data_IF_161230648285
#
_entry.id   IF_161230648285
#
_cell.length_a   1.000
_cell.length_b   1.000
_cell.length_c   1.000
_cell.angle_alpha   90.00
_cell.angle_beta   90.00
_cell.angle_gamma   90.00
#
_symmetry.space_group_name_H-M   'P 1'
#
loop_
_entity.id
_entity.type
_entity.pdbx_description
1 polymer ?
#
# COMPACT_ATOMS: atom_id res chain seq x y z
N UNK A 1 -4.67 -19.94 -24.13
CA UNK A 1 -5.01 -19.21 -25.81
C UNK A 1 -4.77 -20.07 -26.23
N UNK A 2 -4.86 -20.31 -27.76
CA UNK A 2 -4.39 -21.03 -28.80
C UNK A 2 -3.11 -20.56 -29.35
N UNK A 3 -1.68 -21.21 -29.07
CA UNK A 3 -0.36 -20.63 -30.03
C UNK A 3 -0.56 -19.92 -31.03
N UNK A 4 -0.11 -18.59 -31.16
CA UNK A 4 0.10 -18.04 -32.17
C UNK A 4 1.56 -18.01 -32.90
N UNK A 5 1.50 -18.28 -34.80
CA UNK A 5 3.37 -18.36 -34.86
C UNK A 5 4.43 -17.29 -34.37
N UNK A 6 3.58 -16.56 -33.81
CA UNK A 6 4.33 -15.25 -33.72
C UNK A 6 5.23 -15.50 -31.64
N UNK A 7 4.20 -16.50 -31.61
CA UNK A 7 4.59 -16.96 -30.04
C UNK A 7 5.41 -17.58 -30.07
N UNK A 8 5.51 -18.89 -31.14
CA UNK A 8 6.30 -19.94 -31.25
C UNK A 8 7.61 -19.28 -32.09
N UNK A 9 7.81 -18.20 -33.07
CA UNK A 9 8.94 -18.01 -33.49
C UNK A 9 9.39 -17.26 -32.67
N UNK A 10 8.55 -16.26 -31.48
CA UNK A 10 9.96 -16.16 -30.52
C UNK A 10 10.22 -16.35 -29.44
N UNK A 11 10.06 -18.32 -29.14
CA UNK A 11 10.65 -18.71 -28.29
C UNK A 11 12.16 -18.93 -27.80
N UNK A 12 12.67 -18.95 -28.65
CA UNK A 12 14.30 -19.37 -29.07
C UNK A 12 15.14 -18.18 -28.67
N UNK A 13 14.22 -16.93 -29.08
CA UNK A 13 14.49 -15.73 -28.34
C UNK A 13 14.45 -14.90 -27.11
N UNK A 14 13.29 -14.99 -26.69
CA UNK A 14 12.78 -14.80 -25.71
C UNK A 14 13.01 -15.80 -24.30
N UNK A 15 13.20 -17.52 -24.10
CA UNK A 15 13.60 -18.22 -23.16
C UNK A 15 14.98 -19.06 -23.44
N UNK A 16 15.09 -19.30 -22.44
CA UNK A 16 16.76 -20.09 -21.74
C UNK A 16 16.67 -21.20 -21.60
N UNK A 17 15.56 -21.94 -21.05
CA UNK A 17 14.91 -22.98 -20.38
C UNK A 17 13.68 -23.54 -20.85
N UNK A 18 13.72 -24.72 -20.92
CA UNK A 18 12.40 -25.76 -20.73
C UNK A 18 12.16 -27.07 -19.88
N UNK A 19 11.26 -27.08 -19.84
CA UNK A 19 10.85 -28.14 -18.60
C UNK A 19 9.81 -29.04 -19.29
N UNK A 20 9.79 -29.77 -19.26
CA UNK A 20 8.69 -31.10 -19.80
C UNK A 20 8.08 -31.88 -18.30
N UNK A 21 7.06 -31.36 -18.14
CA UNK A 21 6.14 -31.68 -17.12
C UNK A 21 5.00 -32.53 -17.19
N UNK A 22 5.01 -33.86 -16.83
CA UNK A 22 4.14 -34.98 -17.31
C UNK A 22 3.85 -35.86 -15.99
N UNK A 23 2.46 -36.52 -16.06
CA UNK A 23 2.31 -37.55 -15.79
C UNK A 23 3.16 -39.32 -15.84
N UNK A 24 3.84 -39.89 -14.96
CA UNK A 24 4.21 -41.23 -15.39
C UNK A 24 3.04 -41.74 -14.94
N UNK A 25 3.45 -43.67 -15.74
CA UNK A 25 2.65 -44.65 -15.41
C UNK A 25 1.93 -45.05 -14.12
N UNK A 26 3.34 -44.60 -12.89
CA UNK A 26 2.70 -44.73 -12.09
C UNK A 26 2.15 -43.95 -11.45
N UNK A 27 1.54 -42.60 -11.62
CA UNK A 27 0.67 -41.35 -11.23
C UNK A 27 1.49 -40.39 -10.96
N UNK A 28 3.12 -40.39 -10.71
CA UNK A 28 3.73 -39.86 -10.01
C UNK A 28 3.98 -38.24 -10.81
N UNK A 29 4.02 -36.84 -10.68
CA UNK A 29 4.12 -35.80 -11.02
C UNK A 29 5.55 -35.88 -11.62
N UNK A 30 6.23 -35.52 -12.89
CA UNK A 30 7.28 -35.41 -13.23
C UNK A 30 7.69 -34.49 -13.92
N UNK A 31 9.40 -33.57 -13.55
CA UNK A 31 9.43 -32.32 -14.29
C UNK A 31 10.82 -32.38 -15.39
N UNK A 32 11.05 -32.57 -16.25
CA UNK A 32 12.77 -32.84 -16.64
C UNK A 32 12.72 -32.00 -17.88
N UNK A 33 14.51 -31.13 -17.52
CA UNK A 33 15.31 -30.28 -18.29
C UNK A 33 14.90 -30.99 -19.60
N UNK A 34 14.73 -29.66 -20.95
CA UNK A 34 15.14 -30.49 -21.84
C UNK A 34 15.73 -28.50 -22.71
N UNK A 35 17.15 -29.08 -24.03
CA UNK A 35 16.67 -28.06 -24.68
C UNK A 35 15.70 -28.15 -26.19
N UNK A 36 15.43 -26.89 -26.62
CA UNK A 36 14.23 -26.78 -27.78
C UNK A 36 14.50 -26.02 -28.88
N UNK A 37 14.07 -26.10 -29.84
CA UNK A 37 14.23 -25.27 -30.89
C UNK A 37 12.12 -25.03 -31.43
N UNK A 38 12.59 -24.06 -32.36
CA UNK A 38 11.29 -23.84 -32.44
C UNK A 38 10.80 -24.00 -33.95
N UNK A 39 9.65 -24.79 -34.57
CA UNK A 39 9.71 -24.65 -35.53
C UNK A 39 8.01 -23.43 -36.64
N UNK A 40 7.98 -22.25 -36.38
CA UNK A 40 6.79 -21.68 -36.44
C UNK A 40 6.21 -21.95 -37.54
N UNK A 41 6.41 -22.17 -38.55
CA UNK A 41 6.02 -22.70 -40.40
C UNK A 41 5.06 -23.95 -39.85
N UNK A 42 5.82 -24.94 -39.42
CA UNK A 42 4.66 -26.07 -38.56
C UNK A 42 3.81 -25.85 -37.44
N UNK A 43 4.40 -24.99 -36.77
CA UNK A 43 3.85 -24.75 -35.49
C UNK A 43 3.80 -25.50 -34.75
N UNK A 44 4.98 -25.85 -34.29
CA UNK A 44 5.68 -27.27 -33.25
C UNK A 44 6.54 -26.64 -32.59
N UNK A 45 7.24 -27.21 -31.87
CA UNK A 45 8.35 -27.22 -31.19
C UNK A 45 9.02 -28.61 -30.80
N UNK A 46 10.44 -28.72 -31.40
CA UNK A 46 11.35 -29.40 -31.29
C UNK A 46 11.87 -29.40 -29.85
N UNK A 47 12.08 -30.78 -29.06
CA UNK A 47 12.74 -30.80 -27.57
C UNK A 47 13.85 -31.68 -28.11
N UNK A 48 15.14 -31.19 -27.21
CA UNK A 48 15.83 -32.94 -26.99
C UNK A 48 15.11 -34.03 -26.09
N UNK A 49 15.80 -35.31 -26.72
CA UNK A 49 15.79 -36.04 -25.21
C UNK A 49 15.98 -35.90 -24.28
N UNK A 50 15.60 -36.19 -23.53
CA UNK A 50 15.64 -36.49 -21.97
C UNK A 50 16.99 -37.78 -21.52
N UNK A 51 17.61 -37.16 -20.79
CA UNK A 51 19.12 -37.90 -20.77
C UNK A 51 18.68 -38.81 -18.70
N UNK A 52 18.86 -40.35 -19.39
CA UNK A 52 17.72 -41.38 -18.09
C UNK A 52 17.37 -41.88 -18.76
N UNK A 53 17.16 -43.80 -18.69
CA UNK A 53 16.40 -44.20 -18.85
C UNK A 53 14.77 -44.51 -18.48
N UNK A 54 15.36 -44.01 -17.12
CA UNK A 54 13.93 -44.36 -16.24
C UNK A 54 12.75 -43.43 -15.78
N UNK A 55 13.20 -42.29 -16.60
CA UNK A 55 12.38 -40.78 -17.02
C UNK A 55 12.00 -40.49 -18.01
N UNK A 56 11.32 -41.28 -18.96
CA UNK A 56 10.77 -40.62 -20.46
C UNK A 56 9.68 -40.25 -20.33
N UNK A 57 9.21 -38.69 -21.06
CA UNK A 57 8.39 -37.88 -21.39
C UNK A 57 7.08 -38.97 -22.11
N UNK A 58 6.04 -39.33 -21.90
CA UNK A 58 5.18 -40.34 -22.34
C UNK A 58 4.71 -39.83 -23.79
N UNK A 59 5.19 -40.48 -25.10
CA UNK A 59 4.83 -40.41 -25.66
C UNK A 59 2.88 -40.66 -26.35
N UNK A 60 2.93 -40.13 -27.06
CA UNK A 60 1.25 -39.63 -27.45
C UNK A 60 0.55 -38.56 -26.89
N UNK A 61 0.77 -38.82 -25.97
CA UNK A 61 0.00 -38.12 -24.45
C UNK A 61 0.25 -36.56 -24.04
N UNK A 62 -0.73 -35.55 -24.14
CA UNK A 62 -0.71 -35.03 -23.67
C UNK A 62 0.18 -34.06 -22.80
N UNK A 63 1.16 -33.60 -22.66
CA UNK A 63 1.92 -32.67 -21.58
C UNK A 63 2.19 -31.68 -21.52
N UNK A 64 2.87 -30.67 -20.70
CA UNK A 64 2.93 -29.49 -20.27
C UNK A 64 4.60 -29.46 -20.66
N UNK A 65 4.87 -28.21 -21.40
CA UNK A 65 6.40 -27.50 -21.98
C UNK A 65 6.43 -26.08 -21.29
N UNK A 66 7.03 -26.14 -20.18
CA UNK A 66 7.73 -24.72 -19.67
C UNK A 66 8.44 -23.90 -20.18
N UNK A 67 8.40 -22.95 -20.82
CA UNK A 67 9.95 -21.93 -21.18
C UNK A 67 9.70 -20.96 -20.48
N UNK A 68 10.87 -20.76 -19.76
CA UNK A 68 11.25 -19.95 -18.95
C UNK A 68 12.63 -19.17 -19.23
N UNK A 69 12.84 -17.78 -18.66
CA UNK A 69 13.87 -16.78 -18.81
C UNK A 69 13.78 -15.91 -17.42
N UNK A 70 14.88 -15.99 -17.03
CA UNK A 70 15.00 -15.05 -15.25
C UNK A 70 16.52 -14.39 -15.66
N UNK A 71 16.81 -13.39 -15.52
CA UNK A 71 18.07 -12.51 -15.70
C UNK A 71 18.86 -12.35 -14.28
N UNK A 72 19.51 -12.93 -13.85
CA UNK A 72 20.07 -12.77 -12.65
C UNK A 72 20.81 -11.59 -12.56
N UNK A 73 20.82 -10.80 -11.45
CA UNK A 73 21.52 -9.41 -10.90
C UNK A 73 22.69 -9.68 -9.46
N UNK A 74 23.51 -9.73 -9.89
CA UNK A 74 24.81 -10.34 -9.15
C UNK A 74 24.92 -9.40 -7.95
N UNK A 75 24.40 -9.72 -6.34
CA UNK A 75 24.24 -9.11 -5.48
C UNK A 75 22.72 -8.64 -5.25
N UNK A 76 22.08 -8.72 -5.94
CA UNK A 76 20.77 -7.71 -5.90
C UNK A 76 19.59 -9.13 -5.64
N UNK A 77 19.68 -10.05 -6.31
CA UNK A 77 18.40 -10.42 -7.14
C UNK A 77 18.64 -11.15 -8.31
N UNK A 78 17.12 -11.11 -9.23
CA UNK A 78 16.64 -11.18 -10.23
C UNK A 78 15.62 -10.28 -10.83
N UNK A 79 15.74 -10.39 -12.03
CA UNK A 79 15.04 -9.63 -12.91
C UNK A 79 14.12 -10.11 -13.93
N UNK A 80 13.17 -9.23 -15.13
CA UNK A 80 12.93 -9.70 -17.04
C UNK A 80 12.68 -10.97 -16.22
N UNK A 81 11.69 -11.82 -15.74
CA UNK A 81 11.08 -12.81 -14.98
C UNK A 81 10.01 -12.80 -16.23
N UNK A 82 10.43 -13.98 -16.96
CA UNK A 82 8.77 -14.33 -18.22
C UNK A 82 8.79 -16.02 -18.40
N UNK A 83 7.73 -16.45 -18.53
CA UNK A 83 7.68 -17.66 -18.47
C UNK A 83 6.30 -17.72 -19.71
N UNK A 84 6.42 -19.61 -20.54
CA UNK A 84 4.78 -19.55 -21.04
C UNK A 84 5.24 -20.81 -21.00
N UNK A 85 4.03 -21.39 -20.96
CA UNK A 85 3.19 -23.25 -20.83
C UNK A 85 2.90 -22.90 -21.91
N UNK A 86 3.41 -23.97 -23.24
CA UNK A 86 2.57 -24.71 -24.35
C UNK A 86 2.09 -26.10 -23.83
N UNK A 87 0.63 -26.58 -23.80
CA UNK A 87 0.17 -28.11 -23.54
C UNK A 87 -0.11 -28.47 -25.55
N UNK A 88 -0.03 -29.60 -25.17
CA UNK A 88 -0.19 -30.39 -26.42
C UNK A 88 0.33 -32.01 -26.47
N UNK A 89 0.51 -32.85 -27.15
CA UNK A 89 0.78 -34.03 -27.81
C UNK A 89 1.99 -34.30 -27.96
N UNK A 90 2.43 -34.95 -27.43
CA UNK A 90 3.97 -35.04 -27.37
C UNK A 90 4.42 -36.23 -28.32
N UNK A 91 5.03 -36.57 -29.48
CA UNK A 91 5.61 -37.30 -30.15
C UNK A 91 7.23 -37.86 -30.42
N UNK A 92 7.47 -38.51 -30.38
CA UNK A 92 8.58 -39.25 -31.06
C UNK A 92 9.07 -38.46 -31.92
N UNK A 93 10.27 -38.25 -32.60
CA UNK A 93 10.84 -38.24 -33.99
C UNK A 93 12.29 -38.67 -33.97
N UNK A 94 13.13 -38.92 -34.95
CA UNK A 94 14.20 -38.99 -35.27
C UNK A 94 15.29 -38.58 -34.49
N UNK A 95 15.45 -39.30 -32.90
CA UNK A 95 16.08 -38.73 -32.14
C UNK A 95 15.85 -37.54 -31.15
N UNK A 96 14.66 -37.40 -31.08
CA UNK A 96 13.78 -36.24 -30.59
C UNK A 96 12.31 -36.57 -30.21
N UNK A 97 12.36 -35.03 -29.70
CA UNK A 97 10.37 -35.45 -29.29
C UNK A 97 10.09 -33.97 -29.75
N UNK A 98 8.35 -33.98 -30.56
CA UNK A 98 8.23 -33.02 -30.88
C UNK A 98 6.84 -32.64 -30.42
N UNK A 99 6.56 -31.17 -29.95
CA UNK A 99 5.54 -31.17 -29.64
C UNK A 99 4.86 -29.92 -30.36
N UNK A 100 3.56 -30.72 -30.69
CA UNK A 100 2.39 -30.00 -31.06
C UNK A 100 1.40 -29.20 -30.11
N UNK A 101 1.48 -27.83 -30.05
CA UNK A 101 0.80 -26.98 -29.04
C UNK A 101 -0.32 -26.47 -29.57
N UNK A 102 -1.39 -27.28 -28.66
CA UNK A 102 -2.34 -26.44 -28.68
C UNK A 102 -3.09 -25.56 -27.79
N UNK A 103 -2.61 -25.44 -26.98
CA UNK A 103 -3.01 -24.22 -25.60
C UNK A 103 -1.55 -23.42 -25.29
N UNK A 104 -1.81 -22.47 -25.03
CA UNK A 104 -0.73 -22.03 -24.39
C UNK A 104 -1.22 -20.75 -23.23
N UNK A 105 -0.47 -20.67 -22.71
CA UNK A 105 -0.48 -19.32 -21.29
C UNK A 105 0.69 -18.82 -21.01
N UNK A 106 0.97 -17.28 -20.70
CA UNK A 106 2.28 -17.18 -20.41
C UNK A 106 2.12 -16.19 -19.89
N UNK A 107 3.45 -15.55 -19.09
CA UNK A 107 3.48 -14.31 -18.18
C UNK A 107 4.74 -13.55 -18.58
N UNK A 108 4.83 -12.03 -18.58
CA UNK A 108 5.99 -11.32 -18.71
C UNK A 108 6.01 -10.24 -17.86
N UNK A 109 6.99 -10.51 -16.96
CA UNK A 109 7.23 -9.37 -15.91
C UNK A 109 7.33 -7.89 -16.40
N UNK A 110 7.88 -7.64 -18.13
CA UNK A 110 7.86 -6.46 -18.22
C UNK A 110 6.45 -5.39 -18.95
N UNK A 111 5.49 -6.78 -19.11
CA UNK A 111 4.13 -6.45 -20.12
C UNK A 111 2.93 -6.62 -18.51
N UNK A 112 3.41 -6.88 -17.97
CA UNK A 112 2.51 -7.07 -16.31
C UNK A 112 3.25 -7.29 -15.05
N UNK A 113 3.27 -6.65 -14.65
CA UNK A 113 4.08 -6.23 -13.00
C UNK A 113 4.01 -7.72 -12.24
N UNK A 114 4.70 -8.34 -11.50
CA UNK A 114 4.15 -9.30 -10.55
C UNK A 114 3.36 -9.44 -9.56
N UNK A 115 3.11 -7.86 -9.19
CA UNK A 115 1.98 -7.53 -7.72
C UNK A 115 0.52 -7.81 -9.26
N UNK A 116 0.54 -7.43 -10.22
CA UNK A 116 -0.40 -7.48 -11.13
C UNK A 116 -0.93 -8.74 -11.19
N UNK A 117 -0.17 -9.61 -11.96
CA UNK A 117 -0.50 -10.81 -12.06
C UNK A 117 -0.77 -11.86 -10.79
N UNK A 118 -0.13 -11.57 -9.59
CA UNK A 118 -0.27 -12.26 -8.30
C UNK A 118 -1.82 -11.78 -8.28
N UNK A 119 -2.39 -10.36 -8.60
CA UNK A 119 -3.59 -10.07 -7.89
C UNK A 119 -5.12 -11.09 -9.02
N UNK A 120 -4.46 -10.66 -10.15
CA UNK A 120 -5.47 -11.69 -11.20
C UNK A 120 -5.43 -13.26 -11.10
N UNK A 121 -5.05 -13.50 -10.28
CA UNK A 121 -4.55 -15.22 -10.11
C UNK A 121 -5.63 -15.28 -8.67
N UNK A 122 -5.79 -14.46 -8.20
CA UNK A 122 -6.97 -14.31 -6.69
C UNK A 122 -8.05 -15.38 -7.10
N UNK A 123 -9.14 -15.08 -7.91
CA UNK A 123 -10.15 -15.59 -8.46
C UNK A 123 -9.84 -17.09 -8.33
N UNK A 124 -8.86 -17.59 -9.44
CA UNK A 124 -8.31 -18.98 -9.76
C UNK A 124 -7.99 -19.86 -8.25
N UNK A 125 -6.93 -18.83 -7.18
CA UNK A 125 -6.64 -19.41 -6.37
C UNK A 125 -7.75 -19.93 -5.31
N UNK A 126 -8.71 -19.14 -5.51
CA UNK A 126 -10.17 -19.10 -4.59
C UNK A 126 -10.84 -20.46 -4.85
N UNK A 127 -10.86 -20.52 -6.29
CA UNK A 127 -11.59 -21.55 -6.98
C UNK A 127 -10.95 -22.92 -6.51
N UNK A 128 -9.67 -23.14 -6.52
CA UNK A 128 -8.94 -24.40 -6.29
C UNK A 128 -9.05 -24.71 -5.03
N UNK A 129 -9.14 -23.77 -3.45
CA UNK A 129 -9.34 -23.81 -2.66
C UNK A 129 -10.73 -23.77 -1.97
N UNK A 130 -11.55 -23.84 -2.72
CA UNK A 130 -12.88 -23.93 -2.72
C UNK A 130 -13.20 -25.52 -2.94
N UNK A 131 -12.57 -26.06 -4.20
CA UNK A 131 -12.56 -27.50 -4.32
C UNK A 131 -12.02 -28.41 -3.62
N UNK A 132 -10.68 -28.28 -3.47
CA UNK A 132 -10.26 -28.71 -2.35
C UNK A 132 -10.85 -28.85 -1.14
N UNK A 133 -11.83 -27.93 -0.51
CA UNK A 133 -12.41 -28.31 0.67
C UNK A 133 -13.12 -29.36 0.29
N UNK A 134 -14.30 -28.95 -0.63
CA UNK A 134 -15.03 -29.92 -0.86
C UNK A 134 -14.38 -31.55 -1.49
N UNK A 135 -13.61 -31.68 -1.64
CA UNK A 135 -12.25 -33.21 -1.89
C UNK A 135 -12.61 -33.71 -0.22
N UNK A 136 -11.76 -32.76 0.51
CA UNK A 136 -11.51 -33.25 1.79
C UNK A 136 -12.21 -32.78 3.14
N UNK A 137 -13.43 -32.43 2.78
CA UNK A 137 -14.82 -32.07 3.67
C UNK A 137 -14.75 -31.51 4.67
N UNK A 138 -13.24 -30.35 4.39
CA UNK A 138 -12.50 -30.13 5.56
C UNK A 138 -12.20 -28.52 5.03
N UNK A 139 -12.48 -27.16 5.50
CA UNK A 139 -12.18 -26.01 4.91
C UNK A 139 -11.18 -25.92 4.56
N UNK A 140 -10.64 -25.34 3.41
CA UNK A 140 -9.50 -25.17 3.35
C UNK A 140 -9.00 -23.79 3.14
N UNK A 141 -7.95 -22.52 4.01
CA UNK A 141 -8.01 -21.65 4.02
C UNK A 141 -6.71 -20.78 3.56
N UNK A 142 -5.95 -19.97 3.26
CA UNK A 142 -4.76 -19.51 3.28
C UNK A 142 -4.41 -19.13 4.08
N UNK A 143 -3.14 -19.12 4.56
CA UNK A 143 -2.53 -18.73 6.16
C UNK A 143 -1.10 -18.09 6.06
N UNK A 144 -1.56 -16.77 6.18
CA UNK A 144 -0.09 -15.71 6.46
C UNK A 144 0.40 -15.74 8.46
N UNK A 145 1.63 -15.84 8.48
CA UNK A 145 2.17 -15.86 9.89
C UNK A 145 1.75 -14.62 10.54
N UNK A 146 1.43 -14.87 11.71
CA UNK A 146 0.81 -13.88 12.80
C UNK A 146 1.34 -12.20 12.50
N UNK A 147 2.56 -11.71 12.15
CA UNK A 147 3.09 -11.19 11.78
C UNK A 147 2.65 -10.12 10.96
N UNK A 148 2.49 -11.06 9.57
CA UNK A 148 2.03 -10.50 8.52
C UNK A 148 0.79 -10.31 8.41
N UNK A 149 0.02 -11.03 8.67
CA UNK A 149 -1.35 -10.86 9.10
C UNK A 149 -1.50 -9.72 9.61
N UNK A 150 -1.04 -9.59 11.00
CA UNK A 150 -1.54 -8.45 11.81
C UNK A 150 -0.31 -7.20 10.91
N UNK A 151 0.37 -7.27 9.98
CA UNK A 151 0.60 -5.59 9.64
C UNK A 151 -0.27 -5.41 8.65
N UNK A 152 -0.48 -6.64 7.78
CA UNK A 152 -1.67 -6.54 6.55
C UNK A 152 -3.04 -5.94 7.66
N UNK A 153 -3.56 -6.70 7.70
CA UNK A 153 -4.83 -6.15 8.26
C UNK A 153 -5.05 -4.86 8.94
N UNK A 154 -4.07 -4.65 10.03
CA UNK A 154 -4.02 -3.27 10.30
C UNK A 154 -3.30 -2.16 9.60
N UNK A 155 -3.04 -2.47 8.26
CA UNK A 155 -2.27 -1.37 7.73
C UNK A 155 -0.77 -0.86 8.71
N UNK A 156 -0.34 -1.35 9.27
CA UNK A 156 0.50 -0.94 10.37
C UNK A 156 1.59 0.21 9.81
N UNK A 157 2.18 0.03 8.32
CA UNK A 157 3.11 0.77 8.10
C UNK A 157 3.03 2.07 7.81
N UNK A 158 1.36 2.33 7.61
CA UNK A 158 0.63 3.66 7.32
C UNK A 158 0.61 4.73 9.10
N UNK A 159 0.98 4.59 10.23
CA UNK A 159 0.97 4.86 11.36
C UNK A 159 2.08 6.13 11.20
N UNK A 160 3.19 6.15 10.27
CA UNK A 160 3.53 7.70 10.12
C UNK A 160 2.48 9.21 9.98
N UNK A 161 1.88 8.60 9.82
CA UNK A 161 0.53 9.75 9.27
C UNK A 161 -0.17 10.11 10.98
N UNK A 162 0.12 8.94 11.91
CA UNK A 162 -0.09 9.07 13.30
C UNK A 162 0.90 9.69 13.72
N UNK A 163 2.29 9.24 13.93
CA UNK A 163 3.13 9.64 14.81
C UNK A 163 4.05 11.13 14.44
N UNK A 164 3.79 11.85 12.61
CA UNK A 164 4.76 12.57 12.66
C UNK A 164 3.65 13.28 13.55
N UNK A 165 2.36 13.97 13.37
CA UNK A 165 1.54 15.21 13.96
C UNK A 165 1.13 14.61 15.23
N UNK A 166 1.46 13.79 16.14
CA UNK A 166 1.30 13.55 17.10
C UNK A 166 2.73 14.31 18.37
N UNK A 167 3.94 13.45 17.24
CA UNK A 167 4.99 13.62 17.83
C UNK A 167 5.52 15.72 17.61
N UNK A 168 5.03 16.16 16.66
CA UNK A 168 4.94 17.56 16.15
C UNK A 168 4.55 17.99 17.28
N UNK A 169 3.07 17.79 17.88
CA UNK A 169 2.23 18.36 19.17
C UNK A 169 3.45 18.47 20.23
N UNK A 170 3.25 17.13 20.71
CA UNK A 170 4.34 17.25 21.57
C UNK A 170 5.92 17.66 21.73
N UNK A 171 6.28 18.14 20.35
CA UNK A 171 7.59 18.97 20.20
C UNK A 171 7.09 20.86 20.44
N UNK A 172 6.13 20.83 20.05
CA UNK A 172 5.65 22.00 20.45
C UNK A 172 5.17 22.54 22.01
N UNK A 173 4.34 21.05 22.52
CA UNK A 173 4.51 21.26 24.09
C UNK A 173 6.22 21.23 24.50
N UNK A 174 6.85 20.76 24.58
CA UNK A 174 8.34 20.77 25.13
C UNK A 174 9.06 21.96 24.91
N UNK A 175 8.62 22.40 23.63
CA UNK A 175 8.88 24.16 23.23
C UNK A 175 8.64 25.41 24.33
N UNK A 176 7.40 25.06 25.00
CA UNK A 176 6.54 25.56 25.69
C UNK A 176 6.86 24.93 27.74
N UNK A 177 7.62 24.40 27.53
CA UNK A 177 8.15 24.33 28.58
C UNK A 177 6.83 22.99 29.34
N UNK A 178 5.97 22.25 28.57
CA UNK A 178 5.15 21.17 28.21
C UNK A 178 5.83 19.81 28.43
N UNK A 179 6.44 19.01 28.85
CA UNK A 179 6.80 17.88 28.88
C UNK A 179 6.45 16.76 30.05
N UNK A 180 6.02 15.43 29.58
CA UNK A 180 5.98 14.59 30.37
C UNK A 180 6.05 12.84 29.66
N UNK A 181 6.66 12.10 29.58
CA UNK A 181 7.82 11.18 29.01
C UNK A 181 6.05 10.01 29.04
N UNK A 182 5.56 9.88 30.02
CA UNK A 182 4.39 9.13 30.12
C UNK A 182 3.08 9.58 29.56
N UNK A 183 2.62 10.50 29.42
CA UNK A 183 1.98 11.09 28.86
C UNK A 183 2.30 11.15 27.33
N UNK A 184 2.78 11.30 26.92
CA UNK A 184 3.90 11.18 25.40
C UNK A 184 3.71 10.00 25.17
N UNK A 185 3.96 9.04 25.97
CA UNK A 185 4.05 7.44 25.33
C UNK A 185 2.50 7.32 25.39
N UNK A 186 1.74 7.65 26.29
CA UNK A 186 0.53 7.22 26.59
C UNK A 186 -0.76 7.91 25.05
N UNK A 187 -0.05 9.30 24.60
CA UNK A 187 -0.27 9.37 23.70
C UNK A 187 -0.20 9.02 22.16
N UNK A 188 0.97 8.30 22.30
CA UNK A 188 1.48 8.04 20.70
C UNK A 188 0.51 6.67 20.93
N UNK A 189 0.37 6.09 21.83
CA UNK A 189 -0.69 4.35 21.70
C UNK A 189 -1.55 4.46 21.70
N UNK A 190 -2.12 5.29 22.54
CA UNK A 190 -3.49 5.54 22.07
C UNK A 190 -3.98 6.24 20.55
N UNK A 191 -3.31 7.02 20.49
CA UNK A 191 -3.52 8.12 18.70
C UNK A 191 -3.36 6.59 17.48
N UNK A 192 -2.44 6.14 17.90
CA UNK A 192 -1.48 4.72 16.91
C UNK A 192 -3.19 3.29 17.17
N UNK A 193 -3.42 3.36 18.58
CA UNK A 193 -4.72 2.22 18.41
C UNK A 193 -6.01 2.59 17.77
N UNK A 194 -6.20 3.73 18.01
CA UNK A 194 -7.46 4.22 17.00
C UNK A 194 -7.00 4.58 15.77
N UNK A 195 -6.02 4.52 15.46
CA UNK A 195 -5.66 4.91 13.72
C UNK A 195 -5.83 3.13 13.07
N UNK A 196 -5.13 2.25 14.30
CA UNK A 196 -5.31 0.72 13.40
C UNK A 196 -6.67 0.45 13.32
N UNK A 197 -7.71 0.93 14.29
CA UNK A 197 -8.95 0.72 14.77
C UNK A 197 -9.79 0.97 13.26
N UNK A 198 -9.52 2.44 13.41
CA UNK A 198 -10.05 3.15 11.55
C UNK A 198 -9.67 2.19 10.44
N UNK A 199 -8.31 1.61 10.29
CA UNK A 199 -7.70 1.28 9.29
C UNK A 199 -8.57 -0.11 9.00
N UNK A 200 -8.84 -0.61 10.09
CA UNK A 200 -9.79 -2.30 10.09
C UNK A 200 -10.98 -2.15 9.85
N UNK A 201 -11.52 -0.75 10.56
CA UNK A 201 -12.99 -0.21 10.06
C UNK A 201 -13.49 -0.39 8.65
N UNK A 202 -12.37 0.31 7.97
CA UNK A 202 -12.34 1.10 6.92
C UNK A 202 -12.58 -0.20 5.89
N UNK A 203 -11.60 -0.97 6.16
CA UNK A 203 -12.06 -2.80 5.27
C UNK A 203 -13.25 -3.23 5.68
N UNK A 204 -13.93 -3.67 6.52
CA UNK A 204 -14.92 -3.40 6.23
C UNK A 204 -16.23 -3.27 6.33
N UNK A 205 -15.74 -1.79 6.20
CA UNK A 205 -16.82 -0.88 5.45
C UNK A 205 -17.01 -1.20 4.08
N UNK A 206 -15.97 -0.55 3.73
CA UNK A 206 -15.27 -1.19 2.12
C UNK A 206 -15.49 -2.62 0.97
N UNK A 207 -15.14 -3.59 2.20
CA UNK A 207 -15.63 -4.99 1.75
C UNK A 207 -17.57 -4.85 2.10
N UNK A 208 -18.14 -4.44 2.91
CA UNK A 208 -19.67 -4.90 2.97
C UNK A 208 -20.32 -3.43 1.46
N UNK A 209 -19.73 -2.89 1.27
CA UNK A 209 -19.73 -1.98 0.37
C UNK A 209 -19.75 -2.06 -1.14
N UNK A 210 -18.92 -3.43 -1.20
CA UNK A 210 -18.56 -3.71 -2.69
C UNK A 210 -17.70 -3.37 -3.29
N UNK A 211 -17.07 -2.41 -2.74
CA UNK A 211 -15.90 -1.56 -3.04
C UNK A 211 -15.13 -2.49 -3.41
N UNK A 212 -13.84 -3.31 -2.52
CA UNK A 212 -13.32 -4.02 -2.59
C UNK A 212 -13.38 -5.01 -3.72
N UNK A 213 -14.60 -5.68 -4.07
CA UNK A 213 -14.54 -6.54 -4.86
C UNK A 213 -14.29 -5.98 -6.26
N UNK A 214 -15.25 -4.93 -6.18
CA UNK A 214 -14.73 -4.26 -7.78
C UNK A 214 -13.52 -3.65 -7.87
N UNK A 215 -12.81 -3.85 -6.89
CA UNK A 215 -11.06 -3.35 -7.07
C UNK A 215 -10.51 -4.05 -7.74
N UNK A 216 -10.33 -4.42 -8.86
CA UNK A 216 -9.47 -5.34 -9.89
C UNK A 216 -7.89 -5.40 -10.04
N UNK A 217 -7.61 -4.03 -9.27
CA UNK A 217 -6.00 -3.88 -9.40
C UNK A 217 -5.62 -2.72 -8.04
N UNK A 218 -5.84 -3.99 -7.32
CA UNK A 218 -5.14 -3.51 -5.37
C UNK A 218 -3.56 -2.78 -5.69
N UNK A 219 -3.37 -1.66 -5.30
CA UNK A 219 -1.58 -1.92 -4.68
C UNK A 219 -1.64 -1.62 -3.36
N UNK A 220 -0.10 -1.92 -3.28
CA UNK A 220 0.51 -1.74 -2.19
C UNK A 220 -0.21 -0.62 -0.92
N UNK A 221 -0.26 0.00 -1.78
CA UNK A 221 -0.69 1.54 -0.82
C UNK A 221 -2.15 1.45 -1.25
N UNK A 222 -2.85 1.01 -1.93
CA UNK A 222 -4.90 1.29 -1.97
C UNK A 222 -5.44 0.03 -2.36
N UNK A 223 -6.74 0.20 -2.54
CA UNK A 223 -7.46 -0.89 -2.46
C UNK A 223 -7.76 -2.12 -0.92
N UNK A 224 -7.44 -1.10 0.32
CA UNK A 224 -7.39 -1.68 1.37
C UNK A 224 -6.27 -2.85 1.16
N UNK A 225 -6.99 -3.77 2.32
CA UNK A 225 -5.70 -4.83 3.22
C UNK A 225 -5.85 -5.81 2.47
N UNK A 226 -6.90 -6.32 1.71
CA UNK A 226 -7.48 -7.48 1.01
C UNK A 226 -8.29 -8.87 2.08
N UNK A 227 -7.54 -8.25 3.43
CA UNK A 227 -7.96 -9.50 4.09
C UNK A 227 -8.89 -10.79 4.31
N UNK A 228 -9.99 -9.74 4.30
CA UNK A 228 -11.19 -10.42 3.98
C UNK A 228 -11.65 -10.87 2.42
N UNK A 229 -11.45 -10.04 1.84
CA UNK A 229 -11.20 -10.94 0.39
C UNK A 229 -10.49 -11.87 -0.11
N UNK A 230 -9.19 -11.92 0.79
CA UNK A 230 -8.91 -13.43 0.58
C UNK A 230 -8.92 -14.25 1.44
N UNK A 231 -9.83 -13.96 2.34
CA UNK A 231 -10.34 -15.30 3.36
C UNK A 231 -9.21 -15.37 4.41
N UNK A 232 -8.67 -14.77 4.58
CA UNK A 232 -7.41 -14.66 5.84
C UNK A 232 -8.03 -14.50 7.08
N UNK A 233 -9.20 -13.04 7.11
CA UNK A 233 -9.97 -13.10 8.23
C UNK A 233 -11.20 -13.04 8.12
N UNK A 234 -12.03 -13.69 8.60
CA UNK A 234 -14.17 -13.53 8.46
C UNK A 234 -13.56 -11.59 8.78
N UNK A 235 -14.46 -11.41 8.32
CA UNK A 235 -15.35 -10.02 8.57
C UNK A 235 -15.58 -9.60 9.94
N UNK A 236 -16.38 -11.04 10.67
CA UNK A 236 -17.02 -10.74 12.48
C UNK A 236 -15.27 -10.64 13.18
N UNK A 237 -13.67 -10.71 12.36
CA UNK A 237 -12.51 -11.01 12.97
C UNK A 237 -12.11 -9.84 13.07
N UNK A 238 -12.54 -9.33 11.50
CA UNK A 238 -11.85 -7.79 11.42
C UNK A 238 -12.48 -6.64 12.14
N UNK A 239 -14.32 -7.04 12.44
CA UNK A 239 -14.74 -6.28 13.11
C UNK A 239 -14.75 -6.15 14.55
N UNK A 240 -14.53 -7.11 15.76
CA UNK A 240 -13.94 -7.43 16.50
C UNK A 240 -12.28 -7.34 16.56
N UNK A 241 -11.55 -7.11 15.99
CA UNK A 241 -10.22 -6.44 15.42
C UNK A 241 -10.56 -4.81 15.96
N UNK A 242 -11.07 -4.37 14.78
CA UNK A 242 -11.14 -2.30 15.04
C UNK A 242 -12.12 -2.30 16.49
N UNK A 243 -12.95 -2.66 16.73
CA UNK A 243 -13.44 -2.67 17.92
C UNK A 243 -12.72 -2.57 19.43
N UNK A 244 -11.33 -3.92 19.21
CA UNK A 244 -10.93 -3.61 20.20
C UNK A 244 -9.49 -2.65 20.53
N UNK A 245 -9.19 -1.95 18.84
CA UNK A 245 -8.12 -1.08 19.03
C UNK A 245 -8.69 0.49 19.59
N UNK A 246 -10.18 0.36 18.98
CA UNK A 246 -11.02 2.10 19.29
C UNK A 246 -11.01 1.63 20.91
N UNK A 247 -11.62 0.57 21.54
CA UNK A 247 -11.78 0.22 23.03
C UNK A 247 -10.68 0.64 23.99
N UNK A 248 -9.49 -0.11 23.60
CA UNK A 248 -7.97 0.56 23.49
C UNK A 248 -7.85 1.89 23.67
N UNK A 249 -7.54 2.54 22.02
CA UNK A 249 -7.63 3.92 22.27
C UNK A 249 -8.51 5.13 22.79
N UNK A 250 -9.83 4.60 23.29
CA UNK A 250 -10.47 5.53 23.63
C UNK A 250 -10.60 5.40 25.14
N UNK A 251 -9.90 4.17 25.68
CA UNK A 251 -9.53 3.66 27.53
C UNK A 251 -8.25 4.61 27.38
N UNK A 252 -7.18 4.35 26.48
CA UNK A 252 -6.19 5.34 26.96
C UNK A 252 -6.54 6.80 27.19
N UNK A 253 -7.32 7.36 26.35
CA UNK A 253 -8.48 8.86 25.65
C UNK A 253 -8.03 8.94 27.22
N UNK A 254 -9.39 8.53 27.79
CA UNK A 254 -9.90 8.77 28.60
C UNK A 254 -9.56 9.02 30.01
N UNK A 255 -8.09 8.27 30.43
CA UNK A 255 -7.11 8.24 31.24
C UNK A 255 -6.48 9.54 31.38
N UNK A 256 -5.84 9.79 30.36
CA UNK A 256 -5.05 10.77 29.49
C UNK A 256 -6.00 12.16 29.71
N UNK A 257 -7.12 12.03 29.83
CA UNK A 257 -8.22 13.42 29.99
C UNK A 257 -8.19 13.64 31.10
N UNK A 258 -8.55 12.38 32.34
CA UNK A 258 -8.28 12.50 33.52
C UNK A 258 -7.22 13.22 34.34
N UNK A 259 -5.80 12.94 33.40
CA UNK A 259 -4.76 12.77 33.86
C UNK A 259 -4.13 14.96 33.51
N UNK A 260 -4.94 15.61 32.23
CA UNK A 260 -4.28 16.74 31.58
C UNK A 260 -5.61 17.69 31.61
N UNK A 261 -6.85 16.90 32.00
CA UNK A 261 -7.85 17.91 32.03
C UNK A 261 -9.06 17.58 31.13
N UNK A 262 -10.19 17.94 31.47
CA UNK A 262 -11.59 17.11 30.66
C UNK A 262 -11.69 17.66 29.15
N UNK A 263 -10.73 18.89 28.68
CA UNK A 263 -11.06 19.72 27.48
C UNK A 263 -10.56 18.74 26.40
N UNK A 264 -9.61 17.70 26.71
CA UNK A 264 -8.97 16.45 25.66
C UNK A 264 -10.44 16.09 25.19
N UNK A 265 -11.47 15.71 25.86
CA UNK A 265 -12.58 15.20 25.65
C UNK A 265 -13.19 15.96 23.94
N UNK A 266 -13.06 17.25 24.36
CA UNK A 266 -13.47 17.75 22.99
C UNK A 266 -12.94 17.24 21.77
N UNK A 267 -11.50 17.73 21.45
CA UNK A 267 -10.52 16.80 20.58
C UNK A 267 -10.84 15.71 20.18
N UNK A 268 -11.23 14.87 21.39
CA UNK A 268 -11.41 13.09 21.17
C UNK A 268 -12.69 12.92 20.53
N UNK A 269 -14.03 13.41 20.65
CA UNK A 269 -14.72 13.58 20.37
C UNK A 269 -15.20 13.70 18.80
N UNK A 270 -14.53 15.31 18.64
CA UNK A 270 -14.59 15.47 16.99
C UNK A 270 -13.76 14.14 16.31
N UNK A 271 -12.25 13.92 16.60
CA UNK A 271 -11.64 12.81 16.24
C UNK A 271 -12.35 11.13 15.74
N UNK A 272 -13.40 10.99 17.02
CA UNK A 272 -14.24 9.88 16.70
C UNK A 272 -15.33 10.11 15.74
N UNK A 273 -15.75 11.13 16.14
CA UNK A 273 -16.92 11.24 14.95
C UNK A 273 -16.34 11.53 13.39
N UNK A 274 -14.96 12.21 13.29
CA UNK A 274 -14.69 12.08 11.85
C UNK A 274 -14.13 10.93 11.21
N UNK A 275 -13.26 9.61 12.37
CA UNK A 275 -13.24 8.52 12.19
C UNK A 275 -14.13 7.72 11.98
N UNK A 276 -15.40 7.49 12.74
CA UNK A 276 -16.65 6.67 12.17
C UNK A 276 -17.05 6.77 11.29
N UNK A 277 -17.71 8.35 11.08
CA UNK A 277 -18.68 8.80 9.98
C UNK A 277 -17.80 8.62 8.84
N UNK A 278 -16.30 9.14 8.41
CA UNK A 278 -15.12 8.33 6.98
C UNK A 278 -15.65 7.94 6.38
N UNK A 279 -16.25 6.46 6.64
CA UNK A 279 -16.35 5.75 6.08
C UNK A 279 -18.21 5.02 6.26
N UNK A 280 -18.20 5.05 7.70
CA UNK A 280 -19.76 4.30 7.90
C UNK A 280 -21.07 5.46 7.91
N UNK A 281 -22.01 4.42 7.71
CA UNK A 281 -23.29 5.37 7.32
C UNK A 281 -23.76 5.71 8.62
N UNK A 282 -24.53 6.90 8.49
CA UNK A 282 -25.22 7.66 7.66
C UNK A 282 -24.17 8.45 6.72
N UNK A 283 -23.18 8.80 7.27
CA UNK A 283 -22.70 9.99 6.45
C UNK A 283 -21.49 10.02 5.33
N UNK A 284 -20.93 8.74 5.80
CA UNK A 284 -19.81 8.34 4.36
C UNK A 284 -19.14 8.83 3.70
N UNK A 285 -18.41 9.70 4.82
CA UNK A 285 -17.79 11.42 4.21
C UNK A 285 -16.75 11.05 3.33
N UNK A 286 -16.16 10.12 2.45
CA UNK A 286 -15.43 9.69 2.04
C UNK A 286 -16.00 9.53 0.47
N UNK A 287 -17.40 8.36 0.45
CA UNK A 287 -18.19 8.71 -0.53
C UNK A 287 -18.32 9.98 -0.95
N UNK A 288 -18.91 11.01 -0.30
CA UNK A 288 -19.03 12.49 -0.39
C UNK A 288 -17.88 13.00 -1.07
N UNK A 289 -16.70 12.96 -1.29
CA UNK A 289 -15.37 13.59 -1.32
C UNK A 289 -15.26 14.78 -0.63
N UNK A 290 -15.32 14.05 0.40
CA UNK A 290 -14.96 14.97 2.10
C UNK A 290 -13.81 14.22 2.44
N UNK A 291 -13.09 13.07 1.84
CA UNK A 291 -12.20 12.12 2.35
C UNK A 291 -11.08 13.03 3.08
N UNK A 292 -10.06 13.53 2.24
CA UNK A 292 -9.33 14.42 2.09
C UNK A 292 -9.06 15.65 3.09
N UNK A 293 -10.34 15.93 3.28
CA UNK A 293 -10.65 16.80 4.18
C UNK A 293 -10.60 16.50 5.83
N UNK A 294 -11.37 15.51 5.75
CA UNK A 294 -11.82 14.47 7.08
C UNK A 294 -10.14 14.03 7.85
N UNK A 295 -9.09 13.79 6.44
CA UNK A 295 -7.85 13.09 6.92
C UNK A 295 -6.78 14.16 6.98
N UNK A 296 -7.38 15.65 6.26
CA UNK A 296 -6.36 16.76 7.08
C UNK A 296 -6.66 17.06 8.45
N UNK A 297 -8.23 17.23 8.87
CA UNK A 297 -8.47 17.95 9.99
C UNK A 297 -8.13 16.41 11.65
N UNK A 298 -7.91 15.00 11.00
CA UNK A 298 -8.10 14.08 11.98
C UNK A 298 -6.75 13.75 11.94
N UNK A 299 -5.98 13.96 11.41
CA UNK A 299 -4.41 13.10 11.29
C UNK A 299 -3.78 15.26 11.67
N UNK A 300 -3.76 16.15 11.42
CA UNK A 300 -3.14 17.22 11.22
C UNK A 300 -3.73 17.99 12.68
N UNK A 301 -4.68 18.82 12.70
CA UNK A 301 -5.17 19.51 13.80
C UNK A 301 -5.48 18.79 14.85
N UNK A 302 -6.68 17.31 14.78
CA UNK A 302 -7.10 17.04 15.93
C UNK A 302 -5.81 16.25 16.73
N UNK A 303 -5.17 15.45 16.01
CA UNK A 303 -3.90 14.88 16.41
C UNK A 303 -3.17 15.69 17.21
N UNK A 304 -2.22 16.37 16.46
CA UNK A 304 -1.44 17.58 16.57
C UNK A 304 -1.63 18.52 18.40
N UNK A 305 -2.93 18.98 18.37
CA UNK A 305 -3.87 19.59 19.54
C UNK A 305 -3.99 18.24 20.29
N UNK A 306 -4.83 17.61 19.95
CA UNK A 306 -4.52 16.47 21.57
C UNK A 306 -3.17 16.01 21.92
N UNK A 307 -2.12 15.87 21.13
CA UNK A 307 -1.11 15.78 21.53
C UNK A 307 -0.70 17.21 22.51
N UNK A 308 -0.59 18.05 22.33
CA UNK A 308 -0.25 19.47 22.72
C UNK A 308 -1.05 19.36 24.19
N UNK A 309 -2.49 19.26 24.31
CA UNK A 309 -3.26 19.21 25.22
C UNK A 309 -2.82 18.11 26.17
N UNK A 310 -2.29 17.19 26.18
CA UNK A 310 -1.65 16.14 27.21
C UNK A 310 -0.79 16.19 27.67
N UNK A 311 0.34 17.23 27.07
CA UNK A 311 1.03 17.49 27.61
C UNK A 311 0.78 18.99 28.77
N UNK A 312 0.36 20.40 28.50
CA UNK A 312 0.02 21.60 28.66
C UNK A 312 -1.16 21.80 29.40
N UNK A 313 -2.21 20.75 29.33
CA UNK A 313 -3.35 21.10 30.30
C UNK A 313 -4.24 22.15 29.46
N UNK A 314 -4.02 22.90 28.14
CA UNK A 314 -4.29 23.86 27.43
C UNK A 314 -4.71 23.96 25.65
N UNK A 315 -5.16 24.55 25.38
CA UNK A 315 -4.80 24.73 24.20
C UNK A 315 -3.70 26.15 23.28
N UNK A 316 -3.50 26.08 22.22
CA UNK A 316 -2.75 26.77 21.75
C UNK A 316 -2.82 27.06 20.33
N UNK A 317 -2.45 28.13 19.85
CA UNK A 317 -2.58 28.31 18.18
C UNK A 317 -1.44 27.70 17.34
N UNK A 318 -0.26 28.11 17.66
CA UNK A 318 1.31 27.18 17.19
C UNK A 318 0.95 25.34 16.98
N UNK A 319 0.29 24.65 17.51
CA UNK A 319 0.27 23.29 17.41
C UNK A 319 -0.75 23.28 16.38
N UNK A 320 -2.19 24.07 16.87
CA UNK A 320 -2.84 23.95 15.05
C UNK A 320 -1.81 24.35 14.04
N UNK A 321 -1.76 25.48 13.13
CA UNK A 321 -0.95 26.14 12.45
C UNK A 321 0.52 25.34 12.00
N UNK A 322 1.31 24.43 12.90
CA UNK A 322 2.52 23.91 12.88
C UNK A 322 1.67 22.33 12.26
N UNK A 323 0.86 22.25 12.38
CA UNK A 323 0.14 20.28 11.61
C UNK A 323 -0.88 20.73 10.84
N UNK A 324 -1.40 21.89 9.92
CA UNK A 324 -2.11 22.13 8.60
C UNK A 324 -0.96 21.85 7.49
N UNK A 325 0.18 21.85 7.26
CA UNK A 325 1.06 21.49 6.61
C UNK A 325 0.92 20.23 6.50
N UNK A 326 1.16 19.53 7.96
CA UNK A 326 1.38 18.07 8.05
C UNK A 326 0.37 17.23 7.27
N UNK A 327 -1.16 17.97 7.98
CA UNK A 327 -2.09 17.11 7.60
C UNK A 327 -2.72 17.34 6.06
N UNK A 328 -2.35 18.61 5.36
CA UNK A 328 -2.34 18.87 3.86
C UNK A 328 -1.75 17.69 2.93
N UNK A 329 -0.35 17.41 3.84
CA UNK A 329 0.57 15.99 3.28
C UNK A 329 0.03 14.64 3.38
N UNK A 330 -0.60 14.46 4.66
CA UNK A 330 -1.15 13.23 5.00
C UNK A 330 -2.52 13.08 3.67
N UNK A 331 -3.67 14.26 3.69
CA UNK A 331 -4.19 13.90 2.69
C UNK A 331 -3.97 14.23 1.55
N UNK A 332 -2.70 14.73 1.27
CA UNK A 332 -2.10 14.06 -0.15
C UNK A 332 -1.53 12.35 -0.34
N UNK A 333 -1.54 11.40 0.73
CA UNK A 333 -0.92 10.11 0.25
C UNK A 333 -2.38 9.74 0.13
N UNK A 334 -3.59 10.40 1.09
CA UNK A 334 -5.11 9.37 0.65
C UNK A 334 -5.41 9.86 -1.34
N UNK A 335 -5.18 11.36 -1.30
CA UNK A 335 -5.38 11.93 -2.64
C UNK A 335 -5.05 10.72 -3.83
N UNK A 336 -3.61 10.80 -3.76
CA UNK A 336 -2.90 9.69 -4.51
C UNK A 336 -3.12 8.56 -4.52
N UNK A 337 -3.75 7.90 -3.49
CA UNK A 337 -4.02 6.20 -3.29
C UNK A 337 -4.97 6.07 -3.84
N UNK A 338 -5.97 7.05 -3.99
CA UNK A 338 -7.11 7.20 -4.45
C UNK A 338 -7.12 6.84 -6.13
N UNK A 339 -6.18 7.69 -6.89
CA UNK A 339 -5.81 7.45 -8.56
C UNK A 339 -6.04 6.11 -8.78
N UNK A 340 -5.74 4.95 -8.46
CA UNK A 340 -5.68 3.51 -9.13
C UNK A 340 -7.19 3.28 -8.75
N UNK A 341 -7.84 3.76 -8.02
CA UNK A 341 -9.07 2.92 -6.98
C UNK A 341 -10.21 3.66 -7.71
N UNK A 342 -9.81 4.99 -8.27
CA UNK A 342 -11.01 5.73 -9.03
C UNK A 342 -12.13 4.84 -10.27
N UNK A 343 -11.40 3.81 -10.76
CA UNK A 343 -12.81 3.17 -11.50
C UNK A 343 -13.82 1.76 -10.99
N UNK A 344 -12.51 1.55 -9.57
CA UNK A 344 -13.55 0.59 -8.60
C UNK A 344 -14.32 1.74 -7.57
N UNK A 345 -14.08 2.53 -7.12
CA UNK A 345 -14.79 3.79 -6.61
C UNK A 345 -15.73 4.14 -7.20
N UNK A 346 -16.01 4.51 -8.32
CA UNK A 346 -17.13 4.96 -9.37
C UNK A 346 -18.02 3.87 -9.39
N UNK A 347 -17.87 2.76 -9.49
CA UNK A 347 -18.50 1.75 -10.08
C UNK A 347 -19.43 1.25 -8.07
N UNK A 348 -18.59 1.00 -7.24
CA UNK A 348 -19.35 1.33 -6.09
C UNK A 348 -20.23 2.28 -5.58
N UNK A 349 -20.02 3.24 -6.06
CA UNK A 349 -21.16 5.10 -5.89
C UNK A 349 -19.87 5.55 -5.21
N UNK A 350 -18.54 5.54 -4.66
CA UNK A 350 -17.79 6.35 -3.78
C UNK A 350 -17.30 7.41 -4.45
N UNK A 351 -17.69 8.54 -4.67
CA UNK A 351 -17.11 9.70 -4.98
C UNK A 351 -16.01 10.51 -4.94
N UNK A 352 -14.99 10.22 -4.69
CA UNK A 352 -13.74 10.15 -4.38
C UNK A 352 -13.46 11.83 -5.18
N UNK A 353 -12.63 12.40 -4.67
CA UNK A 353 -11.99 13.68 -5.30
C UNK A 353 -11.42 13.71 -7.20
N UNK A 354 -10.51 12.53 -6.71
CA UNK A 354 -10.07 11.96 -7.95
C UNK A 354 -11.22 11.09 -9.14
N UNK A 355 -12.13 10.63 -8.49
CA UNK A 355 -13.49 10.32 -9.35
C UNK A 355 -14.31 11.31 -10.00
N UNK A 356 -13.91 12.58 -9.35
CA UNK A 356 -14.62 13.75 -9.46
C UNK A 356 -13.96 14.88 -10.36
N UNK A 357 -12.98 14.87 -10.40
CA UNK A 357 -12.10 15.28 -11.54
C UNK A 357 -11.58 15.05 -12.33
N UNK A 358 -10.79 15.90 -13.40
CA UNK A 358 -10.60 15.00 -14.85
C UNK A 358 -8.92 14.80 -13.93
N UNK A 359 -8.15 14.02 -14.60
CA UNK A 359 -6.65 14.05 -14.56
C UNK A 359 -5.89 15.16 -14.51
N UNK A 360 -6.42 16.21 -15.38
CA UNK A 360 -5.89 17.19 -15.23
C UNK A 360 -5.74 18.22 -13.97
N UNK A 361 -7.24 18.34 -13.71
CA UNK A 361 -7.30 19.08 -12.80
C UNK A 361 -7.10 18.42 -11.20
N UNK A 362 -7.03 16.63 -11.29
CA UNK A 362 -6.21 15.99 -10.12
C UNK A 362 -4.64 16.15 -10.31
N UNK A 363 -4.32 16.10 -11.51
CA UNK A 363 -2.90 16.62 -11.36
C UNK A 363 -2.65 17.96 -10.51
N UNK A 364 -3.31 19.36 -10.99
CA UNK A 364 -3.22 20.40 -10.67
C UNK A 364 -3.93 20.83 -9.20
N UNK A 365 -4.51 19.74 -8.74
CA UNK A 365 -4.59 19.70 -7.27
C UNK A 365 -3.88 19.36 -6.14
N UNK A 366 -2.89 18.02 -6.88
CA UNK A 366 -1.68 17.61 -6.01
C UNK A 366 -0.86 18.58 -6.00
N UNK A 367 -0.44 19.38 -7.10
CA UNK A 367 0.77 20.57 -7.37
C UNK A 367 0.29 22.21 -6.90
N UNK A 368 -1.26 22.05 -6.78
CA UNK A 368 -1.45 23.30 -5.52
C UNK A 368 -1.61 22.99 -4.10
N UNK A 369 -1.75 21.74 -3.86
CA UNK A 369 -1.84 21.71 -2.42
C UNK A 369 -0.44 21.29 -1.69
N UNK A 370 0.68 20.66 -3.25
CA UNK A 370 1.73 21.38 -2.06
C UNK A 370 2.84 22.38 -2.20
N UNK A 371 2.38 23.27 -3.17
CA UNK A 371 2.76 25.14 -3.31
C UNK A 371 2.55 25.35 -1.65
N UNK A 372 1.16 25.29 -1.69
CA UNK A 372 0.02 25.73 -0.30
C UNK A 372 1.06 25.24 0.55
N UNK A 373 1.27 24.05 0.91
CA UNK A 373 1.93 23.21 2.07
C UNK A 373 3.34 24.03 2.48
N UNK A 374 3.88 24.02 1.28
CA UNK A 374 5.31 24.57 1.12
C UNK A 374 5.49 25.94 2.06
N UNK A 375 4.78 26.65 0.91
CA UNK A 375 4.32 28.64 1.23
C UNK A 375 3.89 28.90 2.74
N UNK A 376 2.94 27.62 2.95
CA UNK A 376 2.50 27.89 4.55
C UNK A 376 3.77 27.58 5.47
N UNK A 377 4.38 27.00 5.56
CA UNK A 377 6.15 26.63 6.36
C UNK A 377 6.70 27.36 5.94
N UNK A 378 6.98 28.33 4.94
CA UNK A 378 7.50 29.30 4.88
C UNK A 378 7.13 30.24 5.44
N UNK A 379 5.76 31.09 5.13
CA UNK A 379 5.35 31.79 6.22
C UNK A 379 5.17 31.87 7.62
N UNK A 380 4.30 30.88 8.00
CA UNK A 380 4.89 30.67 9.44
C UNK A 380 5.80 30.73 10.46
N UNK A 381 6.89 30.32 9.46
CA UNK A 381 8.31 30.22 9.88
C UNK A 381 8.91 31.68 10.42
N UNK A 382 8.70 32.45 8.84
CA UNK A 382 9.64 33.69 8.70
C UNK A 382 8.68 34.34 9.78
N UNK A 383 7.61 34.77 9.72
CA UNK A 383 6.42 35.35 10.49
C UNK A 383 6.78 34.92 12.17
N UNK A 384 7.65 34.10 12.42
CA UNK A 384 7.51 33.62 13.79
C UNK A 384 5.96 33.08 14.66
N UNK A 385 5.64 32.66 13.52
CA UNK A 385 3.85 31.95 13.75
C UNK A 385 3.70 30.83 14.38
N UNK A 386 5.20 29.92 14.17
CA UNK A 386 5.62 28.80 14.76
C UNK A 386 7.10 28.89 14.71
N UNK A 387 8.09 28.22 15.40
CA UNK A 387 9.19 28.47 15.65
C UNK A 387 10.41 28.11 14.23
N UNK A 388 11.05 29.87 14.22
CA UNK A 388 11.63 30.18 12.87
C UNK A 388 12.89 28.91 12.26
N UNK A 389 13.54 27.86 13.43
CA UNK A 389 13.78 26.67 12.99
C UNK A 389 13.26 25.99 12.00
N UNK A 390 11.80 25.71 12.17
CA UNK A 390 10.94 25.31 10.87
C UNK A 390 11.11 25.06 9.42
N UNK A 391 11.88 26.33 9.33
CA UNK A 391 11.91 26.27 7.68
C UNK A 391 13.20 25.59 6.77
N UNK A 392 13.86 24.66 7.96
CA UNK A 392 14.22 23.73 7.06
C UNK A 392 13.43 22.45 6.53
N UNK A 393 12.52 22.84 6.93
CA UNK A 393 11.57 21.82 6.41
C UNK A 393 11.02 21.90 4.68
N UNK A 394 11.35 22.61 4.49
CA UNK A 394 11.73 23.66 2.55
C UNK A 394 12.17 22.67 1.65
N UNK A 395 13.40 22.10 2.50
CA UNK A 395 14.37 21.02 1.88
C UNK A 395 13.84 19.48 1.49
N UNK A 396 12.64 19.11 2.03
CA UNK A 396 12.37 18.23 1.75
C UNK A 396 11.20 18.35 0.09
N UNK A 397 10.93 19.89 -0.28
CA UNK A 397 9.87 19.73 -1.70
C UNK A 397 10.13 19.31 -2.30
N UNK A 398 11.80 19.10 -3.15
CA UNK A 398 11.86 18.46 -4.39
C UNK A 398 11.42 16.87 -4.13
N UNK A 399 11.11 16.36 -2.89
CA UNK A 399 10.56 14.84 -3.38
C UNK A 399 9.31 15.21 -3.59
N UNK A 400 8.50 16.10 -3.99
CA UNK A 400 7.48 15.96 -4.36
C UNK A 400 7.31 16.31 -5.88
N UNK A 401 8.59 16.27 -6.89
CA UNK A 401 9.08 16.44 -8.16
C UNK A 401 8.86 14.72 -8.46
N UNK A 402 9.28 14.08 -8.47
CA UNK A 402 9.24 12.36 -9.11
C UNK A 402 7.71 12.21 -8.72
N UNK A 403 7.24 12.29 -7.95
CA UNK A 403 5.52 12.07 -7.40
C UNK A 403 4.73 12.83 -8.61
N UNK A 404 4.93 14.01 -8.85
CA UNK A 404 4.33 14.86 -9.82
C UNK A 404 4.52 14.00 -11.35
N UNK A 405 5.68 14.00 -11.78
CA UNK A 405 6.28 13.42 -12.85
C UNK A 405 5.43 11.93 -12.91
N UNK A 406 5.69 11.27 -12.22
CA UNK A 406 4.86 9.69 -12.24
C UNK A 406 3.27 10.56 -12.42
N UNK A 407 2.41 11.04 -11.76
CA UNK A 407 1.59 11.16 -11.81
C UNK A 407 0.51 12.06 -13.01
N UNK A 408 1.68 12.74 -13.87
CA UNK A 408 1.76 13.22 -15.21
C UNK A 408 1.66 11.54 -16.27
N UNK A 409 2.68 11.03 -15.71
CA UNK A 409 3.24 9.75 -17.30
C UNK A 409 2.11 8.40 -17.08
N UNK A 410 2.09 8.06 -15.71
CA UNK A 410 1.72 6.81 -15.03
C UNK A 410 0.28 6.76 -14.27
N UNK A 411 -0.42 8.20 -14.60
CA UNK A 411 -1.98 8.47 -14.27
C UNK A 411 -3.08 7.36 -14.42
N UNK A 412 -3.19 6.79 -15.85
CA UNK A 412 -3.77 5.14 -15.96
C UNK A 412 -3.12 4.00 -15.28
N UNK A 413 -1.93 4.10 -14.81
CA UNK A 413 -1.15 2.62 -14.44
C UNK A 413 -1.05 2.73 -13.45
N UNK A 414 -1.98 1.85 -12.38
CA UNK A 414 -2.10 1.68 -11.09
C UNK A 414 -0.34 1.33 -10.67
N UNK A 415 -0.04 0.27 -11.03
CA UNK A 415 1.41 -0.25 -10.78
C UNK A 415 2.68 0.38 -11.12
N UNK A 416 2.61 0.91 -12.12
CA UNK A 416 3.70 2.11 -12.26
C UNK A 416 3.70 3.16 -11.70
N UNK A 417 2.28 3.84 -10.45
CA UNK A 417 2.46 4.73 -9.93
C UNK A 417 2.77 4.24 -8.02
N UNK A 418 2.47 2.55 -8.22
CA UNK A 418 3.03 2.53 -6.99
C UNK A 418 4.19 2.99 -6.63
N UNK A 419 5.51 3.26 -6.99
CA UNK A 419 6.75 3.67 -6.40
C UNK A 419 6.20 4.89 -6.05
N UNK A 420 5.38 6.39 -6.32
CA UNK A 420 5.45 7.64 -6.78
C UNK A 420 4.83 7.55 -5.17
N UNK A 421 3.34 6.63 -5.25
CA UNK A 421 2.64 6.11 -3.58
C UNK A 421 3.57 6.52 -2.24
N UNK A 422 5.07 5.77 -2.52
CA UNK A 422 6.00 5.22 -1.82
C UNK A 422 6.71 6.79 -1.30
N UNK A 423 7.15 7.39 -2.40
CA UNK A 423 7.58 8.66 -2.46
C UNK A 423 6.96 10.09 -1.59
N UNK A 424 5.44 9.79 -2.12
CA UNK A 424 4.68 10.71 -1.08
C UNK A 424 4.14 10.53 0.05
N UNK A 425 4.90 9.38 0.72
CA UNK A 425 4.59 8.95 1.84
C UNK A 425 6.28 9.29 2.95
N UNK A 426 7.25 9.62 1.76
CA UNK A 426 8.48 9.70 2.05
C UNK A 426 8.49 11.70 2.32
N UNK A 427 7.75 12.22 0.90
CA UNK A 427 7.99 13.48 1.65
C UNK A 427 6.93 14.16 2.65
N UNK A 428 5.69 13.49 2.62
CA UNK A 428 5.14 13.56 4.25
C UNK A 428 6.17 13.07 5.47
N UNK A 429 6.38 12.18 5.36
CA UNK A 429 7.63 11.74 6.83
C UNK A 429 8.81 12.61 6.76
N UNK A 430 9.51 13.14 5.63
CA UNK A 430 10.69 14.05 5.76
C UNK A 430 10.29 15.55 6.18
N UNK A 431 8.95 15.86 5.62
CA UNK A 431 8.76 17.22 5.78
C UNK A 431 7.94 17.19 7.70
N UNK A 432 7.53 16.43 8.16
CA UNK A 432 7.46 16.06 9.19
C UNK A 432 8.24 16.08 10.21
N UNK A 433 9.84 15.22 10.29
CA UNK A 433 10.48 14.93 10.72
C UNK A 433 11.72 16.35 11.10
N UNK A 434 11.41 16.91 9.61
CA UNK A 434 12.27 18.40 9.23
C UNK A 434 11.03 19.29 10.23
N UNK A 435 10.15 19.13 10.41
CA UNK A 435 9.37 20.95 11.16
C UNK A 435 9.26 20.29 12.71
N UNK A 436 9.54 18.63 13.03
CA UNK A 436 9.59 18.56 14.44
C UNK A 436 11.13 18.56 14.84
N UNK A 437 12.31 18.94 13.85
CA UNK A 437 13.81 18.81 14.41
C UNK A 437 13.85 20.33 14.94
N UNK A 438 12.97 21.66 13.72
CA UNK A 438 12.94 22.68 13.99
C UNK A 438 12.76 22.90 15.24
N UNK A 439 11.56 22.42 15.97
CA UNK A 439 11.27 22.24 17.56
C UNK A 439 12.35 22.42 18.23
N UNK A 440 13.19 21.25 18.11
CA UNK A 440 14.23 20.65 18.68
C UNK A 440 15.43 21.54 18.61
N UNK A 441 15.69 22.33 17.75
CA UNK A 441 16.73 23.11 17.44
C UNK A 441 16.36 24.50 18.05
N UNK A 442 15.34 24.73 18.04
CA UNK A 442 14.79 25.81 19.18
C UNK A 442 14.80 25.69 20.51
N UNK A 443 14.22 24.56 20.81
CA UNK A 443 14.09 24.25 22.47
C UNK A 443 15.99 23.74 22.80
N UNK A 444 16.85 23.51 22.05
CA UNK A 444 18.45 23.39 22.39
C UNK A 444 19.15 24.49 22.55
N UNK A 445 18.59 25.38 21.55
CA UNK A 445 19.13 26.91 21.51
C UNK A 445 18.60 27.63 22.36
N UNK A 446 17.56 27.15 23.33
CA UNK A 446 17.01 28.46 23.90
C UNK A 446 17.62 28.14 25.60
N UNK A 447 17.59 26.31 25.44
CA UNK A 447 18.41 26.08 27.18
C UNK A 447 20.43 25.78 26.81
N UNK A 448 21.04 26.16 26.02
CA UNK A 448 21.86 26.39 25.96
C UNK A 448 23.08 27.42 25.69
N UNK A 449 22.15 28.65 25.31
CA UNK A 449 22.75 29.94 25.09
C UNK A 449 21.77 30.85 25.46
N UNK A 450 22.50 32.13 26.35
CA UNK A 450 21.72 33.08 27.15
C UNK A 450 21.19 34.03 26.59
N UNK A 451 21.30 34.07 25.33
CA UNK A 451 20.73 35.05 23.97
C UNK A 451 20.46 34.41 22.38
N UNK A 452 19.72 32.84 22.21
CA UNK A 452 19.77 32.78 21.26
C UNK A 452 19.41 33.74 20.30
N UNK A 453 20.38 33.30 18.85
CA UNK A 453 19.98 34.71 17.57
C UNK A 453 18.52 33.97 17.22
N UNK A 454 17.36 35.16 17.12
CA UNK A 454 16.21 35.12 16.66
C UNK A 454 15.77 34.21 15.40
N UNK A 455 16.52 33.59 14.79
CA UNK A 455 16.56 32.97 13.77
C UNK A 455 16.86 31.37 14.47
N UNK A 456 17.11 31.12 15.86
CA UNK A 456 16.85 29.94 16.23
C UNK A 456 15.72 30.00 17.59
N UNK A 457 15.12 30.79 17.39
CA UNK A 457 14.06 30.69 18.20
C UNK A 457 12.62 31.35 17.39
#
# INVERSE_FOLDING_TARGET
>A
MKPTPELIAGLESRFEHAVIAFVDDDGYPLSVATGFRADPDRGVVILNTVAGEDVQPPEGERVNVVFSHIRPQPGIGYDERRYVSLWGPLQAIEGKLELAPDRAQGWDEQEMSFFEFSERGVPQARKYLDQLSEETGREVRPKLSFGWLFLRATRLPFLTATFVPVLLGIAVAAWKDGFNWWLALLTVIGGASVHLGLNVANDVFDTRSGADEANVNPTQFSGGSRVILYGLLSMRQMTLLSFAFYAIGIGIGIGLAAASGWGLLWVGVAGALISVFYTAPPLQLVHRGLGEICVLLGFGPIMALGAYYVQTGSYDLEPLLASIPVGILIALILYLNEVPDRPADAKAGKRTLPVRFSKKAVIRGYVGAVVVTFGLIAVFAITGLIVRPTIIALAAAPLALPVIRALRESYESPYALMPAMGRNIQLHLATGVLLILGYVIALVADGVLDDPPSLLT
#
